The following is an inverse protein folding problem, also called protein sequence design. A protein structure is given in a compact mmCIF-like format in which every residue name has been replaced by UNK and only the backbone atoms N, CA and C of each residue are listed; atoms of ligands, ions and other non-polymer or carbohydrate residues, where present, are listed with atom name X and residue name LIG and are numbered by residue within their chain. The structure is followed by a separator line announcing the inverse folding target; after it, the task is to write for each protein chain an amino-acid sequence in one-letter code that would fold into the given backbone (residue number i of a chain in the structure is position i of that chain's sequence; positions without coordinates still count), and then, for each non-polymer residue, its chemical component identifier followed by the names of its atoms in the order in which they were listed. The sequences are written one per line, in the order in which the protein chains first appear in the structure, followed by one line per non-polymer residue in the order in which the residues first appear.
data_IF_432237638572
#
_entry.id   IF_432237638572
#
_cell.length_a   1.000
_cell.length_b   1.000
_cell.length_c   1.000
_cell.angle_alpha   90.00
_cell.angle_beta   90.00
_cell.angle_gamma   90.00
#
_symmetry.space_group_name_H-M   'P 1'
#
loop_
_entity.id
_entity.type
_entity.pdbx_description
1 polymer ?
#
# COMPACT_ATOMS: atom_id res chain seq x y z
N UNK A 1 -12.60 31.61 -22.03
CA UNK A 1 -12.20 30.43 -21.52
C UNK A 1 -11.07 30.13 -22.49
N UNK A 2 -9.79 29.46 -21.05
CA UNK A 2 -8.02 29.35 -22.44
C UNK A 2 -8.46 28.14 -22.55
N UNK A 3 -8.71 27.68 -23.56
CA UNK A 3 -8.34 26.08 -24.58
C UNK A 3 -6.83 25.84 -23.87
N UNK A 4 -6.31 25.09 -22.47
CA UNK A 4 -5.55 23.84 -22.75
C UNK A 4 -5.18 23.18 -23.33
N UNK A 5 -4.11 23.50 -24.13
CA UNK A 5 -3.75 22.36 -25.60
C UNK A 5 -3.58 21.43 -24.67
N UNK A 6 -4.18 19.74 -24.87
CA UNK A 6 -3.66 19.07 -24.10
C UNK A 6 -2.40 18.08 -24.48
N UNK A 7 -1.38 18.41 -23.80
CA UNK A 7 -0.40 18.19 -24.24
C UNK A 7 0.83 16.82 -24.08
N UNK A 8 -0.44 15.94 -23.35
CA UNK A 8 -0.12 14.75 -23.27
C UNK A 8 -1.27 13.61 -23.81
N UNK A 9 -1.81 14.06 -25.22
CA UNK A 9 -2.55 13.40 -25.95
C UNK A 9 -2.41 13.57 -27.63
N UNK A 10 -1.72 13.17 -28.43
CA UNK A 10 -1.53 12.79 -30.00
C UNK A 10 -2.97 12.76 -30.90
N UNK A 11 -3.16 13.07 -31.24
CA UNK A 11 -4.52 12.56 -32.29
C UNK A 11 -3.84 12.56 -33.84
N UNK A 12 -3.20 11.47 -34.43
CA UNK A 12 -2.86 11.03 -35.45
C UNK A 12 -3.70 10.53 -36.49
N UNK A 13 -4.03 10.56 -37.78
CA UNK A 13 -4.45 9.89 -38.64
C UNK A 13 -3.68 8.82 -38.89
N UNK A 14 -4.86 7.45 -38.24
CA UNK A 14 -4.28 6.60 -39.32
C UNK A 14 -3.59 6.06 -40.34
N UNK A 15 -4.02 6.61 -41.66
CA UNK A 15 -3.40 6.33 -42.63
C UNK A 15 -1.63 7.07 -42.57
N UNK A 16 -1.74 7.66 -41.83
CA UNK A 16 -0.44 8.16 -41.81
C UNK A 16 0.15 7.28 -40.91
N UNK A 17 0.05 7.01 -39.43
CA UNK A 17 0.37 5.88 -38.95
C UNK A 17 0.90 4.59 -39.05
N UNK A 18 -0.09 4.00 -40.55
CA UNK A 18 -0.08 2.72 -40.73
C UNK A 18 1.13 2.83 -41.99
N UNK A 19 0.96 3.55 -42.60
CA UNK A 19 1.97 4.13 -43.94
C UNK A 19 3.27 4.35 -43.83
N UNK A 20 3.92 4.38 -42.23
CA UNK A 20 5.00 4.60 -41.99
C UNK A 20 5.83 3.34 -41.98
N UNK A 21 6.96 3.76 -42.83
CA UNK A 21 7.62 2.15 -42.87
C UNK A 21 8.67 2.20 -41.40
N UNK A 22 8.22 2.66 -40.73
CA UNK A 22 8.90 2.24 -39.34
C UNK A 22 7.79 1.73 -38.21
N UNK A 23 6.46 1.75 -38.75
CA UNK A 23 5.52 0.96 -38.38
C UNK A 23 5.68 -0.38 -37.52
N UNK A 24 6.63 -1.13 -38.56
CA UNK A 24 7.05 -2.61 -37.90
C UNK A 24 6.33 -3.48 -37.45
N UNK A 25 5.94 -3.85 -36.24
CA UNK A 25 4.67 -4.72 -35.58
C UNK A 25 3.61 -4.64 -35.00
N UNK A 26 3.54 -2.79 -35.48
CA UNK A 26 2.06 -2.21 -35.23
C UNK A 26 1.36 -2.36 -36.60
N UNK A 27 1.84 -2.63 -37.63
CA UNK A 27 1.13 -1.64 -38.85
C UNK A 27 0.17 -3.03 -39.41
N UNK A 28 -0.93 -2.38 -39.88
CA UNK A 28 -2.23 -2.89 -39.85
C UNK A 28 -3.06 -3.82 -38.81
N UNK A 29 -2.83 -3.21 -37.47
CA UNK A 29 -3.08 -3.51 -36.42
C UNK A 29 -3.92 -2.57 -35.51
N UNK A 30 -5.00 -2.86 -35.43
CA UNK A 30 -5.94 -1.60 -34.77
C UNK A 30 -5.94 -2.62 -32.79
N UNK A 31 -5.96 -1.51 -31.89
CA UNK A 31 -5.54 -2.10 -30.36
C UNK A 31 -7.40 -2.21 -30.30
N UNK A 32 -7.83 -0.61 -30.51
CA UNK A 32 -9.51 -0.57 -29.78
C UNK A 32 -9.85 0.67 -31.02
N UNK A 33 -11.44 0.09 -30.67
CA UNK A 33 -12.53 0.86 -31.64
C UNK A 33 -13.51 1.39 -30.30
N UNK A 34 -13.38 2.63 -30.85
CA UNK A 34 -14.67 3.09 -29.98
C UNK A 34 -15.62 3.61 -31.05
N UNK A 35 -16.87 3.25 -30.56
CA UNK A 35 -17.86 3.52 -31.21
C UNK A 35 -19.13 4.37 -30.68
N UNK A 36 -19.72 5.30 -31.39
CA UNK A 36 -20.54 6.16 -30.59
C UNK A 36 -22.03 5.99 -31.05
N UNK A 37 -22.97 4.93 -30.14
CA UNK A 37 -24.50 4.80 -30.43
C UNK A 37 -25.29 6.09 -30.28
N UNK A 38 -26.00 6.30 -30.79
CA UNK A 38 -27.15 7.52 -30.64
C UNK A 38 -28.52 6.66 -29.68
N UNK A 39 -28.30 5.17 -29.21
CA UNK A 39 -29.22 5.54 -28.45
C UNK A 39 -28.40 4.02 -27.34
N UNK A 40 -28.31 4.30 -26.42
CA UNK A 40 -27.93 3.94 -25.25
C UNK A 40 -28.38 2.48 -24.98
N UNK A 41 -29.93 2.37 -24.85
CA UNK A 41 -30.80 1.09 -24.67
C UNK A 41 -30.92 0.12 -25.11
N UNK A 42 -30.20 0.08 -26.33
CA UNK A 42 -30.35 -0.88 -27.75
C UNK A 42 -28.48 -1.78 -27.38
N UNK A 43 -27.50 -0.60 -26.61
CA UNK A 43 -26.00 -0.93 -26.53
C UNK A 43 -25.73 -2.56 -26.29
N UNK A 44 -26.28 -3.15 -25.45
CA UNK A 44 -25.95 -4.53 -25.35
C UNK A 44 -26.14 -5.29 -26.72
N UNK A 45 -27.29 -5.04 -27.25
CA UNK A 45 -28.02 -6.11 -28.27
C UNK A 45 -26.86 -5.47 -29.45
N UNK A 46 -26.77 -4.00 -29.73
CA UNK A 46 -25.58 -3.55 -30.79
C UNK A 46 -24.38 -4.42 -30.90
N UNK A 47 -23.63 -4.45 -29.12
CA UNK A 47 -22.18 -5.23 -28.89
C UNK A 47 -22.07 -6.29 -29.67
N UNK A 48 -23.33 -7.37 -29.18
CA UNK A 48 -23.54 -8.84 -29.47
C UNK A 48 -23.60 -8.77 -31.28
N UNK A 49 -24.79 -8.33 -31.91
CA UNK A 49 -24.32 -7.67 -33.21
C UNK A 49 -22.72 -7.79 -34.09
N UNK A 50 -22.08 -6.85 -32.98
CA UNK A 50 -21.03 -6.65 -33.61
C UNK A 50 -20.06 -8.00 -33.38
N UNK A 51 -20.01 -8.30 -32.11
CA UNK A 51 -19.02 -9.88 -32.14
C UNK A 51 -19.97 -10.49 -32.75
N UNK A 52 -20.83 -11.33 -33.23
CA UNK A 52 -21.28 -11.81 -34.10
C UNK A 52 -20.82 -11.87 -35.47
N UNK A 53 -20.54 -10.76 -36.01
CA UNK A 53 -19.82 -10.56 -37.25
C UNK A 53 -18.66 -10.64 -37.62
N UNK A 54 -18.06 -10.72 -36.23
CA UNK A 54 -16.52 -10.94 -35.79
C UNK A 54 -15.97 -12.47 -35.46
N UNK A 55 -17.06 -13.24 -35.13
CA UNK A 55 -16.63 -14.56 -34.53
C UNK A 55 -16.41 -15.66 -35.55
N UNK A 56 -16.52 -15.13 -36.78
CA UNK A 56 -15.94 -16.48 -37.46
C UNK A 56 -14.41 -16.17 -38.22
N UNK A 57 -13.95 -15.12 -37.98
CA UNK A 57 -12.62 -14.22 -38.60
C UNK A 57 -11.57 -14.18 -37.43
N UNK A 58 -10.17 -14.12 -38.08
CA UNK A 58 -8.92 -14.18 -37.02
C UNK A 58 -9.26 -12.92 -36.53
N UNK A 59 -9.80 -11.76 -36.61
CA UNK A 59 -10.19 -10.37 -35.66
C UNK A 59 -11.13 -10.71 -35.05
N UNK A 60 -11.63 -11.57 -33.87
CA UNK A 60 -12.80 -11.88 -32.91
C UNK A 60 -12.25 -10.68 -32.25
N UNK A 61 -14.07 -9.74 -32.04
CA UNK A 61 -13.65 -8.79 -31.39
C UNK A 61 -14.77 -9.06 -29.82
N UNK A 62 -14.06 -8.09 -28.52
CA UNK A 62 -15.12 -8.40 -27.38
C UNK A 62 -15.68 -7.02 -27.11
N UNK A 63 -16.56 -6.29 -27.72
CA UNK A 63 -17.50 -5.28 -28.10
C UNK A 63 -18.41 -5.15 -26.27
N UNK A 64 -18.14 -4.20 -25.64
CA UNK A 64 -18.46 -3.63 -24.29
C UNK A 64 -18.95 -2.10 -24.75
N UNK A 65 -19.82 -1.90 -23.92
CA UNK A 65 -20.26 -0.38 -23.23
C UNK A 65 -19.25 0.09 -22.83
N UNK A 66 -18.47 1.69 -23.03
CA UNK A 66 -18.01 2.50 -22.17
C UNK A 66 -18.23 2.75 -20.56
N UNK A 67 -19.36 2.22 -19.94
CA UNK A 67 -19.63 1.94 -18.69
C UNK A 67 -19.45 0.73 -18.22
N UNK A 68 -19.45 -0.37 -18.79
CA UNK A 68 -19.03 -1.60 -17.96
C UNK A 68 -17.37 -1.61 -18.31
N UNK A 69 -17.38 -1.43 -19.43
CA UNK A 69 -15.66 -1.51 -19.56
C UNK A 69 -15.34 -0.58 -18.64
N UNK A 70 -15.02 0.60 -17.72
CA UNK A 70 -15.07 1.48 -17.37
C UNK A 70 -15.53 0.87 -15.46
N UNK A 71 -16.36 0.18 -15.13
CA UNK A 71 -17.02 -0.87 -14.02
C UNK A 71 -15.89 -1.68 -14.03
N UNK A 72 -15.67 -2.67 -15.34
CA UNK A 72 -14.23 -3.48 -14.81
C UNK A 72 -12.93 -3.35 -15.16
N UNK A 73 -12.76 -2.51 -15.52
CA UNK A 73 -11.24 -1.60 -15.14
C UNK A 73 -11.31 -1.07 -13.45
N UNK A 74 -12.30 -0.64 -13.23
CA UNK A 74 -12.31 -0.02 -11.86
C UNK A 74 -12.15 -1.08 -10.82
N UNK A 75 -12.88 -2.28 -11.37
CA UNK A 75 -13.07 -3.38 -10.43
C UNK A 75 -11.46 -4.49 -10.35
N UNK A 76 -10.86 -4.32 -11.65
CA UNK A 76 -9.38 -5.01 -11.15
C UNK A 76 -9.04 -3.92 -10.75
N UNK A 77 -8.40 -2.67 -10.47
CA UNK A 77 -8.07 -2.03 -9.96
C UNK A 77 -8.25 -2.18 -8.75
N UNK A 78 -9.79 -2.41 -8.45
CA UNK A 78 -9.55 -2.16 -6.82
C UNK A 78 -9.16 -3.38 -6.23
N UNK A 79 -9.28 -4.36 -7.11
CA UNK A 79 -9.16 -5.72 -6.57
C UNK A 79 -6.98 -5.85 -6.47
N UNK A 80 -6.59 -4.97 -7.20
CA UNK A 80 -4.75 -4.72 -6.88
C UNK A 80 -4.59 -3.79 -6.23
N UNK A 81 -5.06 -2.70 -5.48
CA UNK A 81 -5.54 -1.93 -4.63
C UNK A 81 -5.40 -2.79 -3.15
N UNK A 82 -6.80 -3.68 -3.30
CA UNK A 82 -7.01 -4.64 -2.05
C UNK A 82 -5.91 -5.72 -1.74
N UNK A 83 -5.26 -6.35 -2.43
CA UNK A 83 -4.33 -7.58 -2.74
C UNK A 83 -3.42 -6.65 -1.46
N UNK A 84 -3.08 -5.23 -2.33
CA UNK A 84 -1.72 -4.48 -1.60
C UNK A 84 -2.37 -3.86 -0.03
N UNK A 85 -3.80 -4.20 0.31
CA UNK A 85 -4.11 -3.82 1.54
C UNK A 85 -3.99 -4.82 2.47
N UNK A 86 -4.65 -6.10 2.23
CA UNK A 86 -4.64 -7.07 2.46
C UNK A 86 -2.58 -7.37 3.08
N UNK A 87 -1.88 -7.32 1.79
CA UNK A 87 -0.62 -7.72 2.48
C UNK A 87 0.17 -7.19 3.06
N UNK A 88 -0.50 -5.34 3.49
CA UNK A 88 0.12 -4.72 4.19
C UNK A 88 0.02 -4.93 5.55
N UNK A 89 -1.82 -4.94 6.32
CA UNK A 89 -1.73 -6.20 7.11
C UNK A 89 -1.15 -7.09 7.71
N UNK A 90 -1.09 -7.88 6.75
CA UNK A 90 -0.56 -9.21 7.36
C UNK A 90 1.17 -9.14 7.65
N UNK A 91 1.82 -7.84 6.95
CA UNK A 91 3.42 -7.63 7.10
C UNK A 91 3.43 -6.82 8.23
N UNK A 92 2.43 -5.94 8.81
CA UNK A 92 2.57 -5.08 10.22
C UNK A 92 1.95 -5.99 11.09
N UNK A 93 1.08 -7.20 11.50
CA UNK A 93 1.09 -8.23 12.02
C UNK A 93 2.43 -9.00 12.07
N UNK A 94 2.76 -9.32 11.62
CA UNK A 94 4.47 -10.31 11.60
C UNK A 94 5.75 -9.26 11.86
N UNK A 95 5.60 -7.92 11.61
CA UNK A 95 6.29 -6.74 12.44
C UNK A 95 5.93 -6.69 14.00
N UNK A 96 5.01 -6.20 13.67
CA UNK A 96 4.42 -6.33 15.38
C UNK A 96 4.92 -7.54 16.28
N UNK A 97 4.71 -9.03 15.67
CA UNK A 97 5.01 -10.10 16.43
C UNK A 97 6.65 -10.19 16.74
N UNK A 98 7.12 -9.33 15.28
CA UNK A 98 9.04 -9.08 15.85
C UNK A 98 9.38 -8.65 16.73
N UNK A 99 8.59 -7.37 16.35
CA UNK A 99 8.77 -6.22 17.67
C UNK A 99 8.50 -6.57 19.29
N UNK A 100 7.37 -7.52 19.87
CA UNK A 100 6.98 -8.23 20.80
C UNK A 100 7.61 -9.30 21.20
N UNK A 101 8.07 -9.93 20.28
CA UNK A 101 9.43 -10.92 20.43
C UNK A 101 11.18 -9.83 21.19
N UNK A 102 11.42 -9.16 20.43
CA UNK A 102 12.41 -8.33 20.50
C UNK A 102 12.04 -7.75 22.09
N UNK A 103 11.39 -6.80 22.20
CA UNK A 103 10.98 -6.44 23.68
C UNK A 103 10.84 -7.64 24.93
N UNK A 104 10.18 -8.23 24.76
CA UNK A 104 10.31 -9.83 25.10
C UNK A 104 11.64 -10.30 25.43
N UNK A 105 12.49 -10.30 24.64
CA UNK A 105 13.59 -10.40 25.03
C UNK A 105 14.52 -9.68 25.79
N UNK A 106 14.53 -7.95 25.51
CA UNK A 106 15.18 -7.06 25.90
C UNK A 106 14.80 -7.09 27.83
N UNK A 107 13.56 -7.22 28.28
CA UNK A 107 12.77 -7.39 29.34
C UNK A 107 13.38 -8.35 30.51
N UNK A 108 13.64 -9.83 29.29
CA UNK A 108 14.56 -10.79 30.07
C UNK A 108 15.27 -10.48 30.65
N UNK A 109 16.58 -9.74 29.75
CA UNK A 109 17.73 -9.51 30.14
C UNK A 109 18.01 -8.61 31.09
N UNK A 110 17.08 -7.60 31.48
CA UNK A 110 17.15 -6.68 32.77
C UNK A 110 16.08 -7.44 33.46
N UNK A 111 15.51 -8.59 33.65
CA UNK A 111 14.72 -8.65 35.11
C UNK A 111 15.55 -8.34 36.11
N UNK A 112 16.74 -8.15 36.54
CA UNK A 112 17.08 -8.10 37.52
C UNK A 112 17.13 -6.47 37.82
N UNK A 113 17.53 -6.18 36.98
CA UNK A 113 17.35 -4.46 37.66
C UNK A 113 15.55 -4.13 37.35
N UNK A 114 15.22 -4.46 36.89
CA UNK A 114 13.35 -4.50 37.19
C UNK A 114 12.73 -5.06 38.77
N UNK A 115 13.58 -6.49 39.11
CA UNK A 115 13.71 -6.62 40.47
C UNK A 115 13.97 -5.95 41.43
N UNK A 116 15.52 -5.23 41.47
CA UNK A 116 15.84 -4.04 42.30
C UNK A 116 15.58 -3.17 42.38
N UNK A 117 14.58 -2.61 41.08
CA UNK A 117 13.60 -1.48 41.18
C UNK A 117 12.06 -1.99 42.33
N UNK A 118 11.86 -3.21 42.43
CA UNK A 118 10.37 -3.26 42.86
C UNK A 118 11.07 -3.29 44.52
N UNK A 119 11.84 -4.41 44.81
CA UNK A 119 12.68 -4.34 46.19
C UNK A 119 12.86 -2.74 46.77
N UNK A 120 13.62 -1.75 46.51
CA UNK A 120 13.28 -0.26 46.68
C UNK A 120 11.71 0.24 46.58
N UNK A 121 10.83 -0.37 46.19
CA UNK A 121 9.49 0.14 46.46
C UNK A 121 8.42 0.80 44.80
N UNK A 122 9.16 0.22 43.89
CA UNK A 122 8.27 1.03 42.89
C UNK A 122 7.40 0.14 42.68
N UNK A 123 6.40 0.70 42.07
CA UNK A 123 4.86 0.00 42.14
C UNK A 123 5.21 -0.89 40.51
N UNK A 124 4.50 -2.26 40.30
CA UNK A 124 4.14 -2.64 39.06
C UNK A 124 3.86 -2.05 38.18
N UNK A 125 2.76 -0.87 38.28
CA UNK A 125 2.53 0.24 36.87
C UNK A 125 3.31 1.11 36.60
N UNK A 126 4.49 1.29 37.13
CA UNK A 126 5.64 2.00 36.94
C UNK A 126 6.58 1.19 35.64
N UNK A 127 7.03 -0.02 36.43
CA UNK A 127 7.65 -0.79 35.23
C UNK A 127 6.85 -1.12 34.40
N UNK A 128 5.25 -1.35 34.01
CA UNK A 128 4.71 -1.64 32.93
C UNK A 128 5.07 -0.28 32.04
N UNK A 129 4.70 0.80 32.81
CA UNK A 129 5.02 2.28 31.84
C UNK A 129 6.44 2.56 31.02
N UNK A 130 7.44 2.26 32.07
CA UNK A 130 8.67 1.96 31.32
C UNK A 130 8.75 1.43 30.02
N UNK A 131 8.71 0.00 30.36
CA UNK A 131 8.62 -1.01 29.34
C UNK A 131 7.39 -0.41 28.31
N UNK A 132 6.17 -0.32 28.60
CA UNK A 132 5.69 0.70 26.93
C UNK A 132 6.21 1.66 26.22
N UNK A 133 6.53 2.37 27.35
CA UNK A 133 7.36 3.76 26.45
C UNK A 133 8.94 3.14 26.09
N UNK A 134 9.44 2.60 26.01
CA UNK A 134 10.43 1.62 25.71
C UNK A 134 10.14 1.45 24.29
N UNK A 135 8.83 0.36 24.39
CA UNK A 135 8.04 -0.22 23.20
C UNK A 135 7.71 0.81 21.81
N UNK A 136 6.74 1.81 22.70
CA UNK A 136 6.79 2.61 21.83
C UNK A 136 7.80 3.40 20.62
N UNK A 137 8.51 4.24 21.89
CA UNK A 137 10.08 4.68 21.50
C UNK A 137 10.71 4.24 20.01
N UNK A 138 11.03 2.98 20.24
CA UNK A 138 11.62 1.91 19.58
C UNK A 138 10.82 1.97 17.92
N UNK A 139 9.36 1.62 18.11
CA UNK A 139 8.46 1.92 17.24
C UNK A 139 8.19 2.97 16.45
N UNK A 140 8.34 4.43 17.25
CA UNK A 140 8.04 5.98 16.60
C UNK A 140 9.54 6.43 15.89
N UNK A 141 10.70 5.48 16.29
CA UNK A 141 12.16 5.66 15.75
C UNK A 141 11.98 5.19 14.77
N UNK A 142 11.75 4.05 14.79
CA UNK A 142 11.49 3.01 13.64
C UNK A 142 10.64 3.59 12.21
N UNK A 143 9.14 4.02 12.84
CA UNK A 143 8.37 4.77 11.76
C UNK A 143 9.09 5.97 11.57
N UNK A 144 9.53 6.96 11.87
CA UNK A 144 10.15 8.40 11.37
C UNK A 144 11.07 7.41 10.26
N UNK A 145 11.98 6.84 10.56
CA UNK A 145 12.91 6.09 9.71
C UNK A 145 12.11 5.77 8.49
N UNK A 146 11.40 4.80 8.86
CA UNK A 146 10.41 4.40 7.36
C UNK A 146 9.76 5.35 6.81
N UNK A 147 9.11 6.93 7.36
CA UNK A 147 8.73 7.75 6.93
C UNK A 147 9.42 8.26 5.95
N UNK A 148 10.66 8.41 6.63
CA UNK A 148 11.86 9.43 5.78
C UNK A 148 12.22 8.54 4.49
N UNK A 149 12.41 7.21 4.91
CA UNK A 149 12.79 6.76 3.48
C UNK A 149 11.48 6.75 2.33
N UNK A 150 10.70 6.51 2.61
CA UNK A 150 9.42 6.48 1.79
C UNK A 150 9.30 7.65 1.38
N UNK A 151 9.28 8.85 1.86
CA UNK A 151 9.87 10.19 1.11
C UNK A 151 10.63 10.55 0.26
N UNK A 152 11.78 9.74 0.96
CA UNK A 152 13.06 9.86 -0.02
C UNK A 152 12.87 9.38 -1.26
N UNK A 153 12.46 7.99 -1.15
CA UNK A 153 12.47 6.93 -2.21
C UNK A 153 11.18 7.48 -3.32
N UNK A 154 9.96 8.00 -2.87
CA UNK A 154 9.12 8.74 -3.68
C UNK A 154 9.23 9.50 -4.16
N UNK A 155 9.44 10.73 -3.22
CA UNK A 155 10.27 12.34 -4.05
C UNK A 155 11.24 12.31 -4.83
N UNK A 156 12.00 11.69 -4.69
CA UNK A 156 13.22 11.71 -5.43
C UNK A 156 13.93 10.34 -6.02
N UNK A 157 13.11 8.96 -5.91
CA UNK A 157 13.45 7.52 -6.69
C UNK A 157 12.38 7.92 -7.79
N UNK A 158 10.83 6.75 -7.18
CA UNK A 158 10.15 6.30 -8.30
C UNK A 158 9.23 7.10 -8.95
N UNK A 159 8.98 7.89 -7.56
CA UNK A 159 7.90 8.79 -7.93
C UNK A 159 7.89 9.79 -9.49
N UNK A 160 8.63 10.37 -9.70
CA UNK A 160 9.33 11.08 -11.04
C UNK A 160 9.28 10.50 -12.29
N UNK A 161 9.87 8.73 -11.96
CA UNK A 161 9.81 8.33 -13.49
C UNK A 161 8.40 7.83 -13.40
N UNK A 162 7.46 7.29 -12.47
CA UNK A 162 6.25 6.68 -12.30
C UNK A 162 5.59 8.26 -12.88
N UNK A 163 5.78 9.24 -12.89
CA UNK A 163 4.71 9.93 -13.06
C UNK A 163 5.00 10.42 -14.49
N UNK A 164 6.32 10.47 -15.34
CA UNK A 164 6.67 10.42 -16.50
C UNK A 164 5.96 9.38 -17.13
N UNK A 165 6.01 8.21 -16.76
CA UNK A 165 5.55 7.27 -17.54
C UNK A 165 4.13 7.19 -17.78
N UNK A 166 3.58 7.26 -16.88
CA UNK A 166 2.27 6.94 -16.40
C UNK A 166 1.24 8.15 -15.82
N UNK A 167 1.60 8.95 -16.02
CA UNK A 167 0.62 10.36 -15.98
C UNK A 167 -0.53 10.62 -16.48
N UNK A 168 -1.49 10.05 -16.74
CA UNK A 168 -2.68 9.79 -16.99
C UNK A 168 -3.41 8.32 -16.36
N UNK A 169 -2.54 7.60 -15.85
CA UNK A 169 -3.55 6.72 -15.11
C UNK A 169 -3.43 6.67 -13.43
N UNK A 170 -2.25 7.31 -12.99
CA UNK A 170 -1.88 7.73 -11.68
C UNK A 170 -2.00 8.93 -11.05
N UNK A 171 -2.97 9.71 -10.65
CA UNK A 171 -2.71 11.03 -10.03
C UNK A 171 -1.77 11.47 -9.26
N UNK A 172 -0.27 12.22 -9.18
CA UNK A 172 0.00 12.17 -8.33
C UNK A 172 0.89 11.26 -6.93
N UNK A 173 1.79 10.37 -7.34
CA UNK A 173 2.26 9.08 -6.70
C UNK A 173 3.26 10.49 -5.17
N UNK A 174 2.26 10.62 -4.73
CA UNK A 174 3.08 11.54 -3.70
C UNK A 174 2.56 11.23 -2.35
N UNK A 175 3.10 10.81 -1.37
CA UNK A 175 2.50 10.42 -0.10
C UNK A 175 2.27 11.67 0.29
N UNK A 176 0.65 11.97 0.84
CA UNK A 176 0.51 13.26 1.64
C UNK A 176 1.04 13.39 3.14
N UNK A 177 0.93 14.18 3.79
CA UNK A 177 1.25 14.49 4.73
C UNK A 177 0.19 13.87 6.28
N UNK A 178 -1.09 13.92 5.64
CA UNK A 178 -1.94 13.03 7.01
C UNK A 178 -1.37 11.74 7.14
N UNK A 179 -1.26 10.76 5.42
CA UNK A 179 -1.00 9.28 5.59
C UNK A 179 0.07 9.24 6.31
N UNK A 180 1.49 10.47 5.92
CA UNK A 180 2.85 10.01 7.31
C UNK A 180 2.51 10.54 8.58
N UNK A 181 1.66 11.13 8.78
CA UNK A 181 0.55 11.04 10.44
C UNK A 181 0.39 10.10 11.21
N UNK A 182 -0.66 9.40 9.91
CA UNK A 182 -1.12 8.24 9.81
C UNK A 182 -0.39 7.06 10.52
N UNK A 183 1.06 6.78 9.67
CA UNK A 183 1.75 5.89 9.32
C UNK A 183 2.56 6.22 11.02
N UNK A 184 2.89 7.20 11.21
CA UNK A 184 3.72 7.28 12.78
C UNK A 184 2.69 7.08 13.78
N UNK A 185 1.60 7.81 13.79
CA UNK A 185 0.44 7.04 15.00
C UNK A 185 0.41 5.93 14.46
N UNK A 186 0.10 5.12 13.69
CA UNK A 186 -0.09 3.56 14.05
C UNK A 186 1.11 2.91 14.50
N UNK A 187 2.17 3.28 14.07
CA UNK A 187 3.66 2.68 14.37
C UNK A 187 3.77 2.58 16.05
N UNK A 188 3.30 4.00 16.76
CA UNK A 188 3.02 3.97 18.26
C UNK A 188 1.99 3.35 18.40
N UNK A 189 0.98 2.73 17.95
CA UNK A 189 0.43 1.92 18.34
C UNK A 189 0.42 0.56 18.18
N UNK A 190 1.51 0.34 17.28
CA UNK A 190 1.58 -1.08 16.89
C UNK A 190 3.06 -1.41 18.21
N UNK A 191 3.90 -0.87 18.63
CA UNK A 191 4.60 -0.19 19.84
C UNK A 191 4.04 -0.52 20.80
N UNK A 192 2.73 0.39 21.27
CA UNK A 192 1.63 -0.68 22.34
C UNK A 192 1.20 -1.51 22.67
N UNK A 193 0.70 -2.27 20.96
CA UNK A 193 0.66 -3.60 21.53
C UNK A 193 1.54 -4.53 21.54
N UNK A 194 2.69 -4.67 20.90
CA UNK A 194 3.84 -5.59 21.05
C UNK A 194 4.53 -5.05 22.33
N UNK A 195 4.33 -3.90 22.77
CA UNK A 195 5.14 -4.11 24.33
C UNK A 195 3.96 -4.30 25.55
N UNK A 196 2.73 -4.72 25.53
CA UNK A 196 1.41 -4.46 26.17
C UNK A 196 1.64 -6.50 27.15
N UNK A 197 1.70 -7.01 25.77
CA UNK A 197 1.83 -8.55 26.86
C UNK A 197 3.13 -9.00 27.74
N UNK A 198 4.49 -8.14 26.94
CA UNK A 198 5.66 -8.61 27.75
C UNK A 198 5.71 -7.60 28.83
N UNK A 199 5.17 -6.36 28.77
CA UNK A 199 4.93 -5.57 29.99
C UNK A 199 3.87 -6.13 31.35
N UNK A 200 3.16 -6.53 30.86
CA UNK A 200 1.97 -7.15 31.77
C UNK A 200 2.82 -8.54 32.27
N UNK A 201 3.50 -9.18 32.25
CA UNK A 201 3.98 -10.69 32.33
C UNK A 201 4.84 -9.71 33.15
N UNK A 202 5.52 -9.48 32.68
CA UNK A 202 6.80 -8.68 34.07
C UNK A 202 6.34 -8.16 35.14
N UNK A 203 5.39 -7.12 35.03
CA UNK A 203 4.63 -6.40 35.90
C UNK A 203 3.98 -7.03 37.17
N UNK A 204 4.11 -8.81 36.54
CA UNK A 204 3.64 -9.72 37.65
C UNK A 204 4.62 -11.07 38.70
N UNK A 205 5.77 -10.59 38.12
CA UNK A 205 6.33 -11.41 38.05
C UNK A 205 7.17 -11.42 39.75
N UNK A 206 6.78 -12.40 40.80
CA UNK A 206 7.30 -12.26 42.40
C UNK A 206 8.59 -11.32 42.15
N UNK A 207 8.72 -10.67 43.19
CA UNK A 207 10.50 -10.47 43.38
C UNK A 207 11.11 -11.72 43.87
N UNK A 208 10.86 -12.53 44.41
CA UNK A 208 11.65 -13.86 44.77
C UNK A 208 11.51 -14.76 43.41
N UNK A 209 11.29 -14.55 42.68
CA UNK A 209 11.06 -15.74 41.50
C UNK A 209 12.12 -14.61 40.08
N UNK A 210 12.28 -13.11 40.13
CA UNK A 210 13.15 -12.08 39.69
C UNK A 210 14.65 -12.39 40.03
N UNK A 211 15.37 -12.47 41.17
CA UNK A 211 16.58 -13.10 42.13
C UNK A 211 16.83 -14.34 42.21
N UNK A 212 15.92 -15.24 42.13
CA UNK A 212 16.19 -16.87 41.78
C UNK A 212 16.68 -17.23 41.00
N UNK A 213 16.77 -16.53 39.71
CA UNK A 213 16.97 -16.94 38.09
C UNK A 213 18.48 -16.83 37.76
N UNK A 214 19.45 -16.61 39.18
CA UNK A 214 20.70 -16.95 39.21
C UNK A 214 21.26 -18.26 39.41
N UNK A 215 20.50 -19.27 39.74
CA UNK A 215 21.03 -20.33 39.95
C UNK A 215 20.90 -21.42 38.69
#
# INVERSE_FOLDING_TARGET
MRKTADRNSLVLRWDFLNNDPRAGFAKDKIGWLVSRITDSVHSAEISRKIDTRFDQRDDQTLTTSERAFNLSFLGGFSAVLGAFDYGSLIILLIMTLILANAIAMSVRERTHEYGVMRAIGFPPRHILGFILAESVLVALVGGLIGVGVVVLAINNGIGPVLEENMSGFFPYFRAPLWVLGLALGLSGVLGLIAGAIPAWRMSRLSVTDALRRID
#
